data_IF_442703629088
#
_entry.id   IF_442703629088
#
_cell.length_a   1.000
_cell.length_b   1.000
_cell.length_c   1.000
_cell.angle_alpha   90.00
_cell.angle_beta   90.00
_cell.angle_gamma   90.00
#
_symmetry.space_group_name_H-M   'P 1'
#
loop_
_entity.id
_entity.type
_entity.pdbx_description
1 polymer ?
#
# COMPACT_ATOMS: atom_id res chain seq x y z
N UNK A 1 -72.86 23.80 -36.83
CA UNK A 1 -71.99 24.48 -37.17
C UNK A 1 -71.48 24.98 -35.64
N UNK A 2 -71.74 25.24 -34.89
CA UNK A 2 -71.88 25.64 -33.20
C UNK A 2 -71.46 23.74 -32.35
N UNK A 3 -72.32 22.81 -33.03
CA UNK A 3 -72.08 21.65 -32.20
C UNK A 3 -71.21 20.89 -32.63
N UNK A 4 -70.27 21.14 -33.51
CA UNK A 4 -68.85 20.63 -34.35
C UNK A 4 -67.75 20.79 -33.49
N UNK A 5 -67.90 22.46 -33.32
CA UNK A 5 -66.57 22.78 -32.41
C UNK A 5 -66.48 22.14 -31.07
N UNK A 6 -67.79 22.36 -30.40
CA UNK A 6 -67.88 21.83 -29.08
C UNK A 6 -67.36 20.68 -28.86
N UNK A 7 -67.29 19.57 -29.69
CA UNK A 7 -67.22 18.30 -29.38
C UNK A 7 -65.50 18.01 -30.06
N UNK A 8 -65.15 19.01 -30.28
CA UNK A 8 -63.32 18.92 -30.81
C UNK A 8 -62.82 19.71 -29.48
N UNK A 9 -63.42 20.66 -28.50
CA UNK A 9 -62.10 21.15 -27.55
C UNK A 9 -62.74 20.50 -26.62
N UNK A 10 -63.68 19.33 -26.35
CA UNK A 10 -63.72 18.44 -24.98
C UNK A 10 -63.20 17.41 -25.32
N UNK A 11 -62.64 16.58 -26.99
CA UNK A 11 -61.75 15.47 -26.74
C UNK A 11 -60.51 16.06 -26.49
N UNK A 12 -60.08 17.20 -27.15
CA UNK A 12 -59.11 17.91 -26.64
C UNK A 12 -58.02 18.19 -25.58
N UNK A 13 -59.37 18.44 -24.78
CA UNK A 13 -58.89 18.35 -23.44
C UNK A 13 -59.04 17.33 -22.76
N UNK A 14 -59.62 16.12 -22.77
CA UNK A 14 -59.64 15.08 -22.42
C UNK A 14 -58.29 14.26 -22.59
N UNK A 15 -58.06 14.77 -24.02
CA UNK A 15 -56.74 13.66 -24.57
C UNK A 15 -55.25 14.43 -23.42
N UNK A 16 -55.56 15.55 -23.58
CA UNK A 16 -54.89 16.42 -22.82
C UNK A 16 -54.64 16.05 -21.55
N UNK A 17 -55.46 16.02 -20.81
CA UNK A 17 -55.63 15.54 -19.17
C UNK A 17 -55.19 13.96 -18.77
N UNK A 18 -55.62 12.96 -19.77
CA UNK A 18 -54.95 12.06 -19.41
C UNK A 18 -53.88 11.75 -20.48
N UNK A 19 -52.68 12.34 -21.19
CA UNK A 19 -51.53 12.28 -21.43
C UNK A 19 -50.88 13.38 -20.31
N UNK A 20 -51.35 14.21 -19.60
CA UNK A 20 -50.93 14.45 -18.46
C UNK A 20 -50.66 13.19 -17.29
N UNK A 21 -51.68 12.99 -17.07
CA UNK A 21 -52.10 11.60 -16.24
C UNK A 21 -51.11 10.80 -16.69
N UNK A 22 -50.83 10.32 -17.75
CA UNK A 22 -49.81 9.36 -18.17
C UNK A 22 -48.39 9.64 -18.03
N UNK A 23 -48.56 11.18 -18.17
CA UNK A 23 -46.74 11.70 -17.92
C UNK A 23 -46.71 11.54 -16.68
N UNK A 24 -47.39 12.14 -15.39
CA UNK A 24 -47.02 11.96 -13.57
C UNK A 24 -46.99 10.71 -13.46
N UNK A 25 -48.11 9.68 -14.00
CA UNK A 25 -47.79 8.19 -13.85
C UNK A 25 -46.52 7.37 -14.38
N UNK A 26 -45.75 8.06 -15.67
CA UNK A 26 -44.35 7.68 -16.15
C UNK A 26 -43.52 8.48 -15.15
N UNK A 27 -43.62 9.70 -14.64
CA UNK A 27 -42.84 10.20 -13.38
C UNK A 27 -42.61 9.04 -12.38
N UNK A 28 -43.78 9.07 -11.62
CA UNK A 28 -43.77 8.53 -10.74
C UNK A 28 -43.25 6.68 -10.57
N UNK A 29 -43.41 6.04 -11.87
CA UNK A 29 -42.99 4.70 -11.76
C UNK A 29 -41.42 5.07 -12.06
N UNK A 30 -40.68 5.59 -13.23
CA UNK A 30 -39.05 6.29 -12.75
C UNK A 30 -38.79 6.40 -11.35
N UNK A 31 -39.78 7.12 -10.80
CA UNK A 31 -39.26 7.48 -9.66
C UNK A 31 -39.23 6.05 -8.34
N UNK A 32 -40.17 5.15 -8.88
CA UNK A 32 -40.22 3.98 -7.95
C UNK A 32 -39.23 3.18 -8.73
N UNK A 33 -38.98 3.39 -9.46
CA UNK A 33 -37.49 2.56 -10.17
C UNK A 33 -36.52 2.93 -10.39
N UNK A 34 -35.82 4.43 -9.31
CA UNK A 34 -34.76 4.36 -9.33
C UNK A 34 -34.97 4.40 -7.53
N UNK A 35 -35.74 4.17 -7.21
CA UNK A 35 -36.04 4.18 -5.45
C UNK A 35 -35.81 2.42 -5.61
N UNK A 36 -36.23 1.48 -6.62
CA UNK A 36 -36.19 -0.25 -6.56
C UNK A 36 -34.45 -0.26 -7.02
N UNK A 37 -34.29 0.22 -7.82
CA UNK A 37 -32.57 0.06 -8.39
C UNK A 37 -31.77 0.75 -7.28
N UNK A 38 -31.95 1.72 -6.43
CA UNK A 38 -31.03 2.16 -5.27
C UNK A 38 -31.60 1.29 -3.87
N UNK A 39 -32.70 0.98 -4.04
CA UNK A 39 -32.55 -0.81 -2.59
C UNK A 39 -31.79 -2.03 -3.35
N UNK A 40 -31.99 -2.47 -4.51
CA UNK A 40 -31.05 -3.52 -5.35
C UNK A 40 -29.46 -2.84 -5.09
N UNK A 41 -29.00 -1.79 -5.75
CA UNK A 41 -27.61 -1.66 -5.08
C UNK A 41 -27.09 -1.41 -3.55
N UNK A 42 -27.87 -1.39 -2.95
CA UNK A 42 -28.17 -1.47 -1.30
C UNK A 42 -28.12 -2.41 -0.97
N UNK A 43 -28.68 -3.71 -1.75
CA UNK A 43 -28.56 -4.86 -1.26
C UNK A 43 -27.18 -5.85 -1.78
N UNK A 44 -26.81 -5.79 -3.33
CA UNK A 44 -25.68 -6.04 -3.43
C UNK A 44 -24.13 -5.63 -2.52
N UNK A 45 -24.22 -4.72 -2.04
CA UNK A 45 -23.38 -4.56 -0.55
C UNK A 45 -22.64 -5.17 0.00
N UNK A 46 -23.07 -6.59 0.13
CA UNK A 46 -22.95 -8.03 0.97
C UNK A 46 -21.25 -8.30 0.75
N UNK A 47 -21.17 -7.93 -0.36
CA UNK A 47 -19.30 -8.57 -0.45
C UNK A 47 -18.41 -7.05 -0.06
N UNK A 48 -18.55 -7.10 1.24
CA UNK A 48 -17.31 -6.56 1.85
C UNK A 48 -16.25 -6.44 1.29
N UNK A 49 -15.96 -5.37 0.88
CA UNK A 49 -14.47 -5.09 0.39
C UNK A 49 -13.30 -5.22 1.43
N UNK A 50 -12.67 -6.10 1.79
CA UNK A 50 -11.58 -6.53 3.00
C UNK A 50 -10.44 -5.97 2.31
N UNK A 51 -9.86 -4.91 2.97
CA UNK A 51 -8.65 -4.66 2.27
C UNK A 51 -7.50 -4.85 3.61
N UNK A 52 -6.51 -5.73 2.91
CA UNK A 52 -5.92 -5.88 4.18
C UNK A 52 -5.12 -5.23 4.46
N UNK A 53 -5.10 -5.23 6.20
CA UNK A 53 -4.11 -4.15 7.03
C UNK A 53 -4.85 -3.01 7.66
N UNK A 54 -6.24 -3.06 7.09
CA UNK A 54 -7.42 -2.30 8.18
C UNK A 54 -7.85 -2.82 9.54
N UNK A 55 -8.03 -3.94 9.14
CA UNK A 55 -8.61 -4.84 10.31
C UNK A 55 -8.10 -5.77 11.02
N UNK A 56 -7.91 -5.95 12.50
CA UNK A 56 -7.16 -6.98 13.22
C UNK A 56 -7.52 -8.25 12.97
N UNK A 57 -6.63 -9.24 13.01
CA UNK A 57 -6.89 -10.45 12.39
C UNK A 57 -6.17 -11.14 13.87
N UNK A 58 -7.68 -11.74 14.37
CA UNK A 58 -7.65 -12.18 15.54
C UNK A 58 -7.28 -13.49 15.62
N UNK A 59 -5.63 -14.54 16.36
CA UNK A 59 -5.46 -15.62 15.84
C UNK A 59 -5.56 -16.40 17.15
N UNK A 60 -6.35 -17.61 17.24
CA UNK A 60 -6.31 -18.49 18.81
C UNK A 60 -5.61 -19.43 18.93
N UNK A 61 -5.31 -19.57 19.66
CA UNK A 61 -3.96 -20.55 20.45
C UNK A 61 -3.82 -21.60 19.31
N UNK A 62 -2.57 -21.93 18.66
CA UNK A 62 -2.64 -22.85 17.88
C UNK A 62 -3.45 -23.39 16.46
N UNK A 63 -3.25 -22.00 16.07
CA UNK A 63 -4.03 -21.71 14.84
C UNK A 63 -2.99 -21.06 13.75
N UNK A 64 -2.83 -21.71 12.79
CA UNK A 64 -1.89 -21.33 11.87
C UNK A 64 -1.96 -19.81 11.04
N UNK A 65 0.00 -19.89 11.32
CA UNK A 65 0.42 -18.18 10.95
C UNK A 65 1.08 -18.74 9.92
N UNK A 66 0.99 -18.02 8.55
CA UNK A 66 1.49 -17.90 7.53
C UNK A 66 2.46 -17.14 7.58
N UNK A 67 4.28 -17.24 7.03
CA UNK A 67 5.42 -16.66 6.81
C UNK A 67 5.13 -16.38 5.37
N UNK A 68 5.42 -15.25 4.90
CA UNK A 68 5.19 -14.72 3.13
C UNK A 68 6.59 -14.01 3.37
N UNK A 69 6.98 -14.68 2.06
CA UNK A 69 8.66 -13.80 1.52
C UNK A 69 7.91 -12.94 0.28
N UNK A 70 8.34 -11.78 0.58
CA UNK A 70 8.40 -10.70 -0.59
C UNK A 70 9.64 -10.88 -1.58
N UNK A 71 10.53 -10.09 -1.36
CA UNK A 71 11.56 -9.77 -2.05
C UNK A 71 13.27 -9.85 -1.60
N UNK A 72 14.36 -9.93 -2.67
CA UNK A 72 16.02 -9.72 -1.59
C UNK A 72 15.80 -8.33 -2.01
N UNK A 73 16.57 -7.21 -1.05
CA UNK A 73 16.94 -6.21 -1.49
C UNK A 73 18.54 -5.69 -1.06
N UNK A 74 19.24 -5.49 -1.62
CA UNK A 74 20.45 -4.69 -1.69
C UNK A 74 20.49 -3.19 -0.87
N UNK A 75 21.90 -2.75 -0.08
CA UNK A 75 22.38 -1.03 0.42
C UNK A 75 23.13 -0.81 -0.64
N UNK A 76 23.85 -1.47 -1.07
CA UNK A 76 24.62 -1.29 -2.64
C UNK A 76 24.09 -1.35 -3.44
N UNK A 77 23.44 -2.04 -4.31
CA UNK A 77 22.91 -2.21 -5.68
C UNK A 77 21.26 -2.09 -5.24
N UNK A 78 20.64 -1.36 -6.76
CA UNK A 78 19.39 -0.80 -6.46
C UNK A 78 18.37 -1.76 -7.67
N UNK A 79 18.83 -3.17 -7.53
CA UNK A 79 17.78 -4.17 -8.20
C UNK A 79 17.81 -5.08 -7.08
N UNK A 80 16.23 -5.24 -6.92
CA UNK A 80 15.74 -5.91 -6.00
C UNK A 80 15.49 -7.15 -6.96
N UNK A 81 15.66 -8.52 -6.09
CA UNK A 81 15.29 -9.88 -6.84
C UNK A 81 13.81 -10.99 -6.47
N UNK A 82 13.51 -11.24 -6.84
CA UNK A 82 12.43 -12.54 -5.90
C UNK A 82 12.85 -13.13 -4.93
N UNK A 83 12.14 -13.59 -4.09
CA UNK A 83 12.58 -14.24 -3.03
C UNK A 83 13.39 -15.71 -3.51
N UNK A 84 12.63 -16.46 -4.45
CA UNK A 84 13.13 -18.17 -4.79
C UNK A 84 13.98 -17.58 -6.04
N UNK A 85 14.30 -16.10 -6.56
CA UNK A 85 15.71 -16.25 -6.99
C UNK A 85 16.93 -17.07 -6.47
N UNK A 86 16.96 -16.93 -5.11
CA UNK A 86 18.06 -18.16 -4.64
C UNK A 86 17.49 -19.34 -4.64
N UNK A 87 18.48 -20.48 -4.32
CA UNK A 87 18.63 -21.69 -4.06
C UNK A 87 17.27 -21.45 -2.83
N UNK A 88 16.29 -21.15 -2.29
CA UNK A 88 15.79 -21.41 -1.05
C UNK A 88 14.79 -22.48 -1.27
N UNK A 89 14.43 -23.31 -0.19
CA UNK A 89 13.60 -24.51 -0.15
C UNK A 89 12.23 -23.59 -0.77
N UNK A 90 11.45 -24.93 -1.85
CA UNK A 90 10.05 -24.30 -2.19
C UNK A 90 9.34 -25.34 -1.35
N UNK A 91 7.89 -24.84 -1.05
CA UNK A 91 7.19 -25.35 -0.40
C UNK A 91 6.65 -26.91 -0.39
N UNK A 92 6.02 -27.63 -0.32
CA UNK A 92 5.34 -28.70 -0.56
C UNK A 92 4.46 -28.83 -1.55
N UNK A 93 3.84 -27.71 -1.51
CA UNK A 93 2.38 -27.80 -2.93
C UNK A 93 3.15 -26.39 -3.82
N UNK A 94 1.98 -26.18 -4.42
CA UNK A 94 2.43 -25.23 -5.74
C UNK A 94 2.40 -23.95 -4.57
N UNK A 95 3.55 -22.79 -5.40
CA UNK A 95 3.64 -22.01 -5.11
C UNK A 95 2.58 -21.04 -5.68
N UNK A 96 2.39 -19.92 -4.91
CA UNK A 96 1.12 -19.28 -4.55
C UNK A 96 1.32 -18.00 -4.32
N UNK A 97 1.36 -17.04 -5.25
CA UNK A 97 1.11 -15.31 -5.08
C UNK A 97 0.30 -14.73 -4.88
N UNK A 98 0.33 -14.23 -3.60
CA UNK A 98 -1.24 -13.64 -3.13
C UNK A 98 -0.53 -12.32 -2.81
N UNK A 99 -1.16 -11.35 -3.71
CA UNK A 99 -1.16 -9.71 -3.45
C UNK A 99 -2.26 -9.51 -1.91
N UNK A 100 -1.87 -8.52 -1.68
CA UNK A 100 -2.83 -8.16 -0.42
C UNK A 100 -3.43 -6.75 -0.87
N UNK A 101 -2.22 -6.14 -1.01
CA UNK A 101 -2.77 -4.55 -1.14
C UNK A 101 -2.67 -3.95 -2.55
N UNK A 102 -3.37 -2.78 -2.96
CA UNK A 102 -2.93 -2.12 -4.07
C UNK A 102 -1.29 -1.22 -3.95
N UNK A 103 -0.77 -1.35 -2.98
CA UNK A 103 0.02 -0.33 -3.03
C UNK A 103 1.64 -1.25 -3.39
N UNK A 104 1.12 -2.96 -2.94
CA UNK A 104 2.41 -3.90 -3.36
C UNK A 104 2.06 -4.14 -4.78
N UNK A 105 0.94 -4.21 -5.05
CA UNK A 105 0.89 -4.36 -6.38
C UNK A 105 1.68 -2.82 -7.85
N UNK A 106 1.28 -1.85 -7.24
CA UNK A 106 1.94 -0.53 -8.05
C UNK A 106 3.38 -0.65 -7.23
N UNK A 107 3.84 -1.23 -6.29
CA UNK A 107 5.16 -1.50 -6.01
C UNK A 107 5.52 -2.44 -6.97
N UNK A 108 4.97 -3.49 -7.89
CA UNK A 108 5.28 -4.41 -8.25
C UNK A 108 5.93 -5.97 -7.23
N UNK A 109 5.21 -6.04 -6.21
CA UNK A 109 5.92 -6.71 -5.03
C UNK A 109 5.28 -7.90 -5.30
N UNK A 110 5.64 -9.38 -5.39
CA UNK A 110 5.27 -10.50 -5.51
C UNK A 110 5.58 -11.80 -4.72
N UNK A 111 4.22 -11.34 -3.56
CA UNK A 111 4.33 -11.89 -2.42
C UNK A 111 4.20 -13.66 -2.54
N UNK A 112 4.72 -14.43 -1.89
CA UNK A 112 4.97 -15.96 -2.34
C UNK A 112 5.18 -16.71 -1.00
N UNK A 113 4.06 -17.64 -0.58
CA UNK A 113 4.08 -18.85 0.36
C UNK A 113 5.32 -19.12 0.48
N UNK A 114 6.08 -19.67 1.61
CA UNK A 114 7.10 -20.14 2.32
C UNK A 114 6.44 -21.31 2.53
N UNK A 115 7.80 -22.23 3.21
CA UNK A 115 7.52 -23.46 4.01
C UNK A 115 7.98 -23.50 5.26
N UNK A 116 7.88 -22.29 6.00
CA UNK A 116 7.78 -22.16 7.37
C UNK A 116 6.35 -22.37 7.88
N UNK A 117 6.38 -22.89 8.64
CA UNK A 117 4.91 -23.75 9.49
C UNK A 117 5.01 -23.19 10.95
N UNK A 118 4.39 -22.20 11.30
CA UNK A 118 4.27 -21.59 12.22
C UNK A 118 3.02 -21.35 13.03
N UNK A 119 2.58 -22.25 14.72
CA UNK A 119 1.89 -22.07 14.77
C UNK A 119 1.36 -21.04 16.37
N UNK A 120 0.10 -20.42 16.57
CA UNK A 120 0.61 -19.35 17.12
C UNK A 120 0.71 -19.95 19.18
N UNK A 121 1.01 -19.20 19.36
CA UNK A 121 1.78 -19.46 21.00
C UNK A 121 2.33 -20.97 20.83
N UNK A 122 3.13 -21.24 19.83
CA UNK A 122 3.47 -22.90 19.87
C UNK A 122 5.01 -22.33 19.75
N UNK A 123 5.87 -22.47 20.91
CA UNK A 123 7.29 -22.34 20.28
C UNK A 123 7.91 -23.25 19.55
N UNK A 124 8.92 -22.95 19.14
CA UNK A 124 9.53 -24.05 17.92
C UNK A 124 10.88 -24.00 18.17
N UNK A 125 11.77 -24.83 18.78
CA UNK A 125 12.75 -24.44 19.19
C UNK A 125 13.33 -24.88 18.00
N UNK A 126 13.86 -25.89 17.43
CA UNK A 126 14.23 -26.09 15.88
C UNK A 126 13.49 -26.37 14.69
N UNK A 127 13.49 -26.43 13.81
CA UNK A 127 12.84 -26.85 12.56
C UNK A 127 13.72 -26.85 10.99
N UNK A 128 13.76 -28.09 10.66
CA UNK A 128 14.24 -27.85 9.67
C UNK A 128 13.07 -27.87 8.14
N UNK A 129 13.82 -26.99 7.41
CA UNK A 129 12.75 -26.63 6.03
C UNK A 129 12.35 -27.71 5.28
N UNK A 130 13.69 -28.42 4.50
CA UNK A 130 13.90 -28.86 3.23
C UNK A 130 14.55 -29.80 3.65
N UNK A 131 14.56 -30.60 4.36
CA UNK A 131 14.83 -31.94 4.98
C UNK A 131 13.93 -32.83 4.26
N UNK A 132 13.53 -33.31 3.36
CA UNK A 132 13.05 -34.42 2.84
C UNK A 132 13.99 -35.62 3.06
N UNK A 133 13.81 -36.74 4.38
CA UNK A 133 14.54 -37.48 4.53
C UNK A 133 16.25 -37.20 5.30
N UNK A 134 16.56 -35.58 6.09
CA UNK A 134 17.37 -35.64 6.37
C UNK A 134 18.88 -34.87 5.62
N UNK A 135 18.27 -35.14 4.06
CA UNK A 135 19.34 -35.30 2.78
C UNK A 135 19.68 -33.61 3.05
N UNK A 136 21.12 -32.97 3.41
CA UNK A 136 21.36 -31.98 3.21
C UNK A 136 21.38 -31.43 1.59
N UNK A 137 21.04 -30.20 1.46
CA UNK A 137 20.74 -29.43 0.42
C UNK A 137 22.02 -29.23 -0.50
N UNK A 138 22.03 -29.85 -1.24
CA UNK A 138 22.96 -29.82 -2.40
C UNK A 138 23.11 -28.21 -2.99
N UNK A 139 23.83 -27.68 -3.01
CA UNK A 139 24.10 -26.32 -3.97
C UNK A 139 24.85 -26.40 -5.19
N UNK A 140 24.58 -26.36 -6.14
CA UNK A 140 25.59 -26.37 -7.33
C UNK A 140 26.19 -25.33 -7.09
N UNK A 141 27.57 -25.79 -7.79
CA UNK A 141 28.54 -24.54 -7.97
C UNK A 141 28.71 -23.06 -8.58
N UNK A 142 27.40 -23.10 -9.60
CA UNK A 142 27.00 -21.71 -9.87
C UNK A 142 26.00 -21.19 -8.99
N UNK A 143 25.34 -21.52 -7.71
CA UNK A 143 24.17 -21.69 -7.22
C UNK A 143 24.84 -20.99 -6.03
N UNK A 144 26.16 -21.62 -5.71
CA UNK A 144 27.03 -21.36 -4.45
C UNK A 144 27.23 -20.11 -4.99
N UNK A 145 28.22 -19.70 -6.07
CA UNK A 145 28.95 -18.91 -6.64
C UNK A 145 27.57 -17.41 -6.94
N UNK A 146 26.39 -17.75 -7.01
CA UNK A 146 25.38 -16.82 -6.91
C UNK A 146 25.11 -16.16 -5.31
N UNK A 147 24.71 -17.08 -4.45
CA UNK A 147 24.59 -17.02 -3.28
C UNK A 147 25.95 -15.71 -2.71
N UNK A 148 27.57 -16.76 -2.85
CA UNK A 148 28.33 -15.53 -2.67
C UNK A 148 28.15 -14.21 -3.07
N UNK A 149 27.80 -14.20 -4.54
CA UNK A 149 28.40 -13.04 -5.13
C UNK A 149 26.53 -11.91 -4.47
N UNK A 150 25.77 -12.47 -3.83
CA UNK A 150 24.68 -11.65 -3.31
C UNK A 150 24.69 -11.36 -2.22
N UNK A 151 25.77 -12.37 -1.39
CA UNK A 151 25.86 -11.80 0.13
C UNK A 151 27.02 -11.12 0.34
N UNK A 152 27.76 -11.16 -0.97
CA UNK A 152 29.31 -9.66 -0.88
C UNK A 152 28.53 -8.51 -1.33
N UNK A 153 27.37 -8.30 -2.22
CA UNK A 153 26.37 -7.45 -2.19
C UNK A 153 25.52 -7.41 -0.89
N UNK A 154 25.68 -7.87 0.10
CA UNK A 154 24.74 -7.23 1.21
C UNK A 154 23.62 -7.45 0.60
N UNK A 155 22.82 -8.58 -0.13
CA UNK A 155 21.30 -8.97 0.35
C UNK A 155 20.86 -9.06 1.06
N UNK A 156 19.51 -8.87 1.83
CA UNK A 156 18.72 -8.96 2.65
C UNK A 156 17.38 -9.32 2.13
N UNK A 157 17.02 -10.55 2.77
CA UNK A 157 15.22 -11.35 2.97
C UNK A 157 14.57 -10.38 3.81
N UNK A 158 13.33 -9.95 2.62
CA UNK A 158 12.13 -9.36 3.33
C UNK A 158 10.92 -10.81 3.57
N UNK A 159 11.27 -10.79 4.74
CA UNK A 159 9.93 -11.51 5.14
C UNK A 159 8.65 -10.88 5.99
N UNK A 160 7.09 -11.47 5.73
CA UNK A 160 6.12 -10.45 5.98
C UNK A 160 5.18 -11.36 6.97
N UNK A 161 4.67 -10.99 7.74
CA UNK A 161 4.09 -12.10 9.15
C UNK A 161 2.33 -11.28 9.28
N UNK A 162 1.07 -11.20 9.08
CA UNK A 162 0.55 -10.63 9.29
C UNK A 162 0.39 -9.08 8.75
N UNK A 163 0.82 -8.94 7.75
CA UNK A 163 1.25 -7.49 6.82
C UNK A 163 2.62 -6.87 7.87
N UNK A 164 3.04 -7.49 8.71
CA UNK A 164 3.91 -6.95 9.31
C UNK A 164 5.61 -7.19 8.74
N UNK A 165 6.48 -6.17 8.13
CA UNK A 165 7.72 -6.45 7.49
C UNK A 165 8.48 -7.25 9.10
N UNK A 166 9.34 -8.18 8.67
CA UNK A 166 10.42 -9.02 9.16
C UNK A 166 12.16 -7.78 9.60
N UNK A 167 12.01 -7.83 11.00
CA UNK A 167 13.28 -6.43 11.21
C UNK A 167 14.37 -7.66 12.01
N UNK A 168 15.59 -7.21 11.55
CA UNK A 168 16.51 -7.53 12.19
C UNK A 168 17.17 -6.37 13.44
N UNK A 169 17.30 -6.77 14.55
CA UNK A 169 17.87 -5.75 15.67
C UNK A 169 19.18 -5.86 15.86
N UNK A 170 19.98 -4.61 15.12
CA UNK A 170 21.68 -4.30 15.32
C UNK A 170 21.94 -3.11 16.25
N UNK A 171 22.94 -3.53 17.63
CA UNK A 171 23.21 -2.80 18.04
C UNK A 171 24.11 -1.58 17.60
N UNK A 172 24.05 -0.64 17.67
CA UNK A 172 24.85 0.26 17.57
C UNK A 172 26.09 0.95 18.82
N UNK A 173 27.48 1.47 18.12
CA UNK A 173 28.14 1.61 19.18
C UNK A 173 28.07 2.09 20.01
N UNK A 174 26.72 3.44 20.33
CA UNK A 174 26.30 4.28 20.82
C UNK A 174 25.64 2.92 21.97
N UNK A 175 25.33 1.75 21.94
CA UNK A 175 24.15 1.39 22.77
C UNK A 175 22.91 1.42 21.99
N UNK A 176 22.42 2.30 21.37
CA UNK A 176 20.98 2.80 20.88
C UNK A 176 20.93 1.16 19.77
N UNK A 177 19.48 0.45 19.87
CA UNK A 177 19.33 -0.85 19.19
C UNK A 177 18.82 0.10 17.79
N UNK A 178 19.34 0.02 16.64
CA UNK A 178 18.79 0.00 15.17
C UNK A 178 17.86 -0.99 14.89
N UNK A 179 17.03 -0.68 13.99
CA UNK A 179 16.53 -2.26 13.50
C UNK A 179 16.70 -1.84 12.10
N UNK A 180 16.55 -2.66 11.12
CA UNK A 180 16.97 -2.82 9.42
C UNK A 180 15.57 -3.67 9.33
N UNK A 181 14.85 -3.22 8.13
CA UNK A 181 14.17 -4.03 7.52
C UNK A 181 14.71 -5.58 7.21
N UNK A 182 14.41 -6.98 6.76
CA UNK A 182 15.00 -8.11 6.59
C UNK A 182 15.87 -8.42 6.83
N UNK A 183 16.48 -9.53 7.49
CA UNK A 183 17.59 -9.90 7.96
C UNK A 183 18.57 -10.21 6.82
N UNK A 184 19.76 -10.15 6.90
CA UNK A 184 20.99 -10.37 6.19
C UNK A 184 21.00 -11.91 5.51
N UNK A 185 21.47 -11.87 4.68
CA UNK A 185 21.79 -13.08 3.80
C UNK A 185 22.63 -14.40 4.11
N UNK A 186 23.76 -12.94 4.47
CA UNK A 186 25.19 -14.09 5.08
C UNK A 186 26.27 -12.54 5.54
N UNK A 187 26.91 -13.22 5.62
CA UNK A 187 28.37 -11.84 6.30
C UNK A 187 29.53 -12.36 5.42
N UNK A 188 30.53 -11.25 5.52
CA UNK A 188 31.71 -11.69 5.20
C UNK A 188 32.93 -11.06 5.94
N UNK A 189 34.24 -12.38 6.01
CA UNK A 189 34.76 -12.30 7.62
C UNK A 189 35.81 -12.88 6.69
N UNK A 190 37.01 -12.53 7.20
CA UNK A 190 38.15 -12.68 6.68
C UNK A 190 38.33 -12.39 5.06
N UNK A 191 38.19 -12.21 4.05
CA UNK A 191 37.39 -12.71 2.48
C UNK A 191 36.93 -14.07 2.49
N UNK A 192 36.27 -14.36 3.39
CA UNK A 192 35.68 -15.73 3.59
C UNK A 192 34.24 -14.94 3.40
N UNK A 193 33.01 -15.73 2.65
CA UNK A 193 31.71 -15.93 3.02
C UNK A 193 30.92 -16.67 3.54
N UNK A 194 30.46 -16.48 4.72
CA UNK A 194 29.43 -17.29 5.34
C UNK A 194 27.73 -16.87 5.05
N UNK A 195 27.32 -17.99 4.94
CA UNK A 195 25.76 -18.30 5.08
C UNK A 195 24.94 -18.42 6.51
N UNK A 196 23.92 -17.04 6.33
CA UNK A 196 23.04 -17.42 7.10
C UNK A 196 22.02 -18.57 6.90
N UNK A 197 21.87 -19.61 7.69
CA UNK A 197 21.38 -20.86 6.90
C UNK A 197 20.22 -21.04 8.30
N UNK A 198 20.03 -20.42 9.54
CA UNK A 198 19.17 -20.66 10.90
C UNK A 198 18.65 -19.28 10.61
N UNK A 199 17.48 -19.03 10.69
CA UNK A 199 16.39 -18.21 10.84
C UNK A 199 15.76 -18.13 12.21
N UNK A 200 15.36 -17.39 13.16
CA UNK A 200 15.16 -17.58 14.47
C UNK A 200 14.39 -16.16 14.49
N UNK A 201 12.71 -16.65 14.55
CA UNK A 201 11.98 -15.89 14.35
C UNK A 201 11.32 -15.43 16.43
N UNK A 202 11.10 -13.97 16.30
CA UNK A 202 10.70 -13.59 17.20
C UNK A 202 9.32 -12.89 17.21
N UNK A 203 8.19 -13.01 17.36
CA UNK A 203 7.31 -12.98 17.35
C UNK A 203 5.98 -12.30 18.34
N UNK A 204 6.34 -10.84 18.35
CA UNK A 204 5.69 -10.60 19.54
C UNK A 204 4.17 -10.28 19.77
N UNK A 205 3.64 -10.66 20.49
CA UNK A 205 1.66 -10.75 20.63
C UNK A 205 1.44 -9.99 21.57
N UNK A 206 -0.01 -9.34 21.77
CA UNK A 206 -0.58 -9.45 22.45
C UNK A 206 -1.81 -9.69 22.69
N UNK A 207 -2.32 -9.50 24.21
CA UNK A 207 -3.49 -10.61 24.55
C UNK A 207 -4.53 -9.97 24.18
N UNK A 208 -6.09 -10.23 23.66
CA UNK A 208 -7.08 -9.44 23.66
C UNK A 208 -7.96 -9.97 24.81
N UNK A 209 -8.19 -11.78 24.44
CA UNK A 209 -8.76 -12.17 25.89
C UNK A 209 -8.26 -13.44 25.87
N UNK A 210 -8.93 -14.54 26.91
CA UNK A 210 -8.76 -15.50 27.28
C UNK A 210 -8.29 -16.47 25.81
N UNK A 211 -7.03 -16.56 25.81
CA UNK A 211 -6.73 -17.67 24.59
C UNK A 211 -6.59 -17.02 22.93
N UNK A 212 -6.72 -15.70 22.83
CA UNK A 212 -7.13 -14.81 21.92
C UNK A 212 -5.87 -13.91 21.63
N UNK A 213 -4.83 -13.74 20.73
CA UNK A 213 -3.66 -12.91 20.33
C UNK A 213 -3.87 -11.99 19.55
N UNK A 214 -3.04 -11.15 18.70
CA UNK A 214 -2.83 -9.88 17.65
C UNK A 214 -1.47 -10.22 17.82
N UNK A 215 -0.99 -10.02 16.40
CA UNK A 215 0.57 -10.11 15.78
C UNK A 215 0.80 -8.63 15.77
N UNK A 216 1.56 -7.76 17.08
CA UNK A 216 2.45 -6.85 16.90
C UNK A 216 3.39 -6.32 16.78
N UNK A 217 4.32 -7.40 16.23
CA UNK A 217 6.02 -7.37 15.96
C UNK A 217 6.02 -8.00 15.17
N UNK A 218 7.19 -8.47 14.62
CA UNK A 218 7.71 -9.85 13.54
C UNK A 218 9.46 -9.05 13.78
N UNK A 219 10.23 -9.82 14.70
CA UNK A 219 11.72 -10.02 14.70
C UNK A 219 12.53 -11.33 14.04
N UNK A 220 13.80 -10.64 13.09
CA UNK A 220 14.22 -12.05 13.07
C UNK A 220 15.89 -11.92 13.27
N UNK A 221 15.93 -13.07 13.57
CA UNK A 221 17.85 -13.03 14.20
C UNK A 221 18.03 -14.17 12.74
N UNK A 222 19.29 -13.79 11.91
CA UNK A 222 19.74 -14.54 11.13
C UNK A 222 21.00 -15.22 12.14
N UNK A 223 21.26 -16.70 11.76
CA UNK A 223 22.41 -17.26 12.19
C UNK A 223 23.29 -18.33 11.37
N UNK A 224 24.18 -18.32 10.94
CA UNK A 224 25.01 -19.00 10.37
C UNK A 224 25.69 -20.68 11.48
N UNK A 225 25.29 -21.66 10.77
CA UNK A 225 25.32 -22.77 11.52
C UNK A 225 25.86 -24.05 10.58
N UNK A 226 27.26 -24.25 10.75
CA UNK A 226 28.26 -25.38 10.24
C UNK A 226 27.43 -26.92 11.00
N UNK A 227 27.59 -27.36 11.70
CA UNK A 227 26.92 -28.35 12.77
C UNK A 227 25.99 -27.99 12.78
N UNK A 228 24.90 -28.61 12.35
CA UNK A 228 23.58 -28.74 13.41
C UNK A 228 23.29 -30.69 13.06
N UNK A 229 22.70 -30.70 14.04
CA UNK A 229 22.50 -32.44 13.98
C UNK A 229 20.47 -32.77 14.30
N UNK A 230 20.22 -33.80 12.80
CA UNK A 230 19.22 -33.77 13.11
C UNK A 230 18.61 -35.02 13.98
N UNK A 231 17.54 -34.90 14.70
CA UNK A 231 17.13 -35.71 16.06
C UNK A 231 16.16 -36.47 14.72
N UNK A 232 16.62 -37.41 14.96
CA UNK A 232 15.29 -38.91 14.17
C UNK A 232 14.23 -39.01 14.74
N UNK A 233 13.87 -38.79 15.68
CA UNK A 233 12.74 -39.42 17.09
C UNK A 233 11.58 -38.23 16.72
N UNK A 234 11.32 -37.24 16.41
CA UNK A 234 10.55 -36.16 16.36
C UNK A 234 10.44 -35.16 15.21
N UNK A 235 10.01 -35.80 14.13
CA UNK A 235 9.99 -35.39 12.98
C UNK A 235 11.03 -34.30 12.43
N UNK A 236 10.54 -33.05 11.74
CA UNK A 236 11.40 -31.98 11.29
C UNK A 236 12.37 -31.50 12.24
N UNK A 237 12.43 -31.93 13.35
CA UNK A 237 13.29 -31.54 14.46
C UNK A 237 14.49 -31.54 14.18
N UNK A 238 15.66 -30.61 14.81
CA UNK A 238 16.86 -30.69 14.86
C UNK A 238 17.33 -30.14 16.13
N UNK A 239 18.95 -30.22 16.78
CA UNK A 239 19.61 -29.68 17.58
C UNK A 239 21.02 -28.73 17.03
N UNK A 240 21.24 -27.54 17.65
CA UNK A 240 22.34 -27.12 16.99
C UNK A 240 22.98 -26.82 18.80
N UNK A 241 24.05 -26.54 18.58
CA UNK A 241 25.13 -26.06 19.82
C UNK A 241 25.46 -25.11 19.60
N UNK A 242 25.51 -24.41 21.07
CA UNK A 242 25.83 -22.87 20.67
C UNK A 242 27.60 -22.29 20.30
N UNK A 243 28.17 -23.47 20.19
CA UNK A 243 29.79 -23.16 20.07
C UNK A 243 29.62 -23.27 18.49
N UNK A 244 28.45 -23.92 17.55
CA UNK A 244 29.04 -23.82 15.92
C UNK A 244 29.54 -22.64 15.69
N UNK A 245 30.55 -23.54 14.67
CA UNK A 245 31.72 -22.56 13.44
C UNK A 245 30.16 -21.81 12.39
N UNK A 246 30.70 -20.73 12.12
CA UNK A 246 29.76 -20.41 10.79
C UNK A 246 30.14 -20.75 9.55
N UNK A 247 29.02 -21.29 8.96
CA UNK A 247 28.97 -22.33 7.65
C UNK A 247 29.70 -21.34 6.42
N UNK A 248 30.59 -21.71 6.42
CA UNK A 248 31.43 -20.85 4.76
C UNK A 248 31.09 -21.51 3.73
N UNK A 249 30.82 -20.56 2.37
CA UNK A 249 30.81 -20.61 1.32
C UNK A 249 32.00 -20.94 0.57
N UNK A 250 31.90 -21.73 0.28
CA UNK A 250 33.56 -22.53 -1.03
C UNK A 250 33.04 -21.72 -2.32
N UNK A 251 33.47 -20.84 -3.17
CA UNK A 251 33.47 -20.47 -4.94
C UNK A 251 33.45 -21.68 -5.83
N UNK A 252 32.95 -22.05 -6.41
CA UNK A 252 32.99 -23.15 -7.47
C UNK A 252 32.93 -24.82 -7.51
N UNK A 253 32.60 -25.18 -5.72
CA UNK A 253 32.19 -26.27 -5.49
C UNK A 253 31.18 -26.23 -4.82
N UNK A 254 30.86 -28.11 -4.71
CA UNK A 254 28.99 -28.00 -4.44
C UNK A 254 29.10 -28.04 -2.72
N UNK A 255 28.71 -27.27 -2.66
CA UNK A 255 28.13 -26.96 -0.77
C UNK A 255 26.69 -27.72 -0.05
N UNK A 256 27.28 -28.57 0.82
CA UNK A 256 26.14 -29.09 1.54
C UNK A 256 25.85 -28.36 2.52
N UNK A 257 24.35 -27.68 2.61
CA UNK A 257 23.88 -26.95 3.61
C UNK A 257 22.66 -27.32 4.19
N UNK A 258 22.15 -27.37 5.66
CA UNK A 258 21.23 -27.66 6.06
C UNK A 258 20.08 -26.06 6.47
N UNK A 259 19.01 -26.00 5.69
CA UNK A 259 17.93 -24.73 6.15
C UNK A 259 17.28 -24.84 7.29
N UNK A 260 16.75 -24.17 8.02
CA UNK A 260 16.22 -24.42 9.40
C UNK A 260 15.91 -23.39 10.59
N UNK A 261 14.93 -23.24 10.94
CA UNK A 261 14.40 -21.95 11.58
C UNK A 261 13.77 -22.36 13.05
N UNK A 262 13.76 -21.59 13.78
CA UNK A 262 13.38 -21.66 15.16
C UNK A 262 12.02 -20.42 15.31
N UNK A 263 11.08 -20.71 16.45
CA UNK A 263 10.41 -19.64 16.31
C UNK A 263 9.90 -19.48 17.99
N UNK A 264 9.91 -18.26 18.52
CA UNK A 264 9.75 -17.42 20.11
C UNK A 264 8.42 -16.97 19.70
N UNK A 265 7.45 -16.66 21.29
CA UNK A 265 6.38 -15.89 21.30
C UNK A 265 6.81 -15.02 22.06
N UNK A 266 6.45 -13.80 22.32
CA UNK A 266 6.65 -12.76 23.27
C UNK A 266 5.78 -12.08 23.73
N UNK A 267 4.76 -12.22 24.79
CA UNK A 267 4.21 -11.25 25.05
C UNK A 267 4.44 -9.30 25.12
N UNK A 268 3.66 -8.87 25.02
CA UNK A 268 3.97 -7.03 24.61
C UNK A 268 2.82 -6.53 24.58
N UNK A 269 3.05 -5.22 25.39
CA UNK A 269 2.37 -4.69 25.55
C UNK A 269 1.86 -3.27 24.68
N UNK A 270 2.43 -3.39 23.65
CA UNK A 270 1.97 -3.14 22.59
C UNK A 270 0.64 -3.27 22.34
N UNK A 271 -0.14 -2.04 21.42
CA UNK A 271 -1.78 -2.25 21.32
C UNK A 271 -1.81 -2.17 19.41
N UNK A 272 -2.99 -3.19 18.71
CA UNK A 272 -2.28 -3.27 17.67
C UNK A 272 -2.19 -2.66 16.62
N UNK A 273 -3.76 -1.09 17.11
CA UNK A 273 -3.18 -0.19 16.45
C UNK A 273 -1.64 0.71 16.42
N UNK A 274 -1.18 0.56 17.03
CA UNK A 274 0.19 1.36 17.55
C UNK A 274 1.28 0.79 16.45
N UNK A 275 1.13 -0.46 16.27
CA UNK A 275 2.12 -1.79 15.33
C UNK A 275 2.99 -1.42 14.81
N UNK A 276 2.77 -0.42 14.13
CA UNK A 276 3.87 0.18 12.92
C UNK A 276 4.08 1.33 13.37
N UNK A 277 4.11 1.70 15.11
CA UNK A 277 5.12 2.70 14.69
C UNK A 277 6.79 2.69 14.89
N UNK A 278 6.77 1.69 15.50
CA UNK A 278 7.86 1.20 15.77
C UNK A 278 8.64 0.60 14.44
N UNK A 279 8.12 0.43 13.52
CA UNK A 279 8.81 0.20 12.30
C UNK A 279 8.60 1.04 11.44
N UNK A 280 7.73 2.44 11.56
CA UNK A 280 7.67 3.87 10.92
C UNK A 280 9.14 4.76 11.08
N UNK A 281 9.68 4.56 12.80
CA UNK A 281 10.07 4.93 13.81
C UNK A 281 11.74 4.75 13.20
N UNK A 282 12.00 3.17 12.63
CA UNK A 282 13.19 2.99 11.76
C UNK A 282 13.71 3.67 10.80
N UNK A 283 12.93 4.42 9.96
CA UNK A 283 13.60 5.20 9.25
C UNK A 283 13.65 6.60 9.30
N UNK A 284 14.01 6.90 10.31
CA UNK A 284 14.96 8.58 10.89
C UNK A 284 15.85 8.46 9.93
N UNK A 285 16.21 8.59 8.64
CA UNK A 285 16.60 8.99 7.59
C UNK A 285 16.36 10.49 7.81
N UNK A 286 17.17 11.10 7.97
CA UNK A 286 17.49 12.31 8.38
C UNK A 286 16.73 13.27 7.12
N UNK A 287 15.70 13.64 7.13
CA UNK A 287 14.96 14.74 6.20
C UNK A 287 16.23 14.82 5.45
N UNK A 288 15.79 14.64 4.13
CA UNK A 288 16.82 15.57 2.96
C UNK A 288 16.43 16.85 2.79
N UNK A 289 16.81 17.88 4.00
CA UNK A 289 16.04 19.30 3.99
C UNK A 289 16.66 19.91 2.92
N UNK A 290 17.58 19.67 2.04
CA UNK A 290 18.28 19.86 1.11
C UNK A 290 17.41 19.92 -0.29
N UNK A 291 16.30 18.74 -0.41
CA UNK A 291 15.32 18.66 -1.07
C UNK A 291 13.88 19.54 -0.43
N UNK A 292 13.78 20.00 0.40
CA UNK A 292 12.89 20.87 0.69
C UNK A 292 13.15 22.31 0.64
N UNK A 293 14.72 22.71 0.94
CA UNK A 293 14.89 24.08 0.64
C UNK A 293 15.02 24.43 -0.57
N UNK A 294 15.46 23.13 -1.70
CA UNK A 294 15.68 23.46 -2.76
C UNK A 294 13.95 23.60 -3.31
N UNK A 295 12.86 22.94 -3.24
CA UNK A 295 11.48 23.21 -3.69
C UNK A 295 10.97 24.39 -2.95
N UNK A 296 11.40 25.37 -1.88
CA UNK A 296 11.47 26.53 -1.26
C UNK A 296 11.71 27.45 -1.95
N UNK A 297 12.87 27.35 -2.48
CA UNK A 297 13.45 28.48 -3.12
C UNK A 297 12.99 28.19 -4.67
N UNK A 298 12.33 27.15 -5.23
CA UNK A 298 12.17 27.41 -6.61
C UNK A 298 10.65 28.17 -6.79
N UNK A 299 9.84 28.27 -5.43
CA UNK A 299 8.32 28.42 -5.45
C UNK A 299 8.67 30.08 -4.94
N UNK A 300 9.41 30.66 -3.98
CA UNK A 300 9.32 31.95 -3.55
C UNK A 300 9.84 32.89 -4.93
N UNK A 301 11.34 31.93 -6.33
CA UNK A 301 11.51 32.68 -7.61
C UNK A 301 10.60 32.49 -8.14
N UNK A 302 9.35 31.63 -8.76
CA UNK A 302 8.27 31.60 -9.29
C UNK A 302 7.50 32.94 -8.70
N UNK A 303 6.93 32.73 -7.65
CA UNK A 303 6.19 33.91 -7.09
C UNK A 303 6.72 34.84 -6.91
N UNK A 304 8.04 35.54 -6.75
CA UNK A 304 8.72 36.76 -7.01
C UNK A 304 8.64 37.51 -8.61
N UNK A 305 8.80 36.64 -9.66
CA UNK A 305 8.80 36.34 -11.14
C UNK A 305 7.53 36.79 -11.84
N UNK A 306 6.33 36.38 -11.19
CA UNK A 306 5.21 36.40 -11.28
C UNK A 306 4.87 37.97 -10.59
N UNK A 307 5.20 38.04 -9.55
CA UNK A 307 4.89 39.29 -9.07
C UNK A 307 5.81 40.30 -9.62
N UNK A 308 6.66 40.12 -10.02
CA UNK A 308 7.87 41.03 -11.52
C UNK A 308 6.50 41.47 -12.35
N UNK A 309 6.03 40.44 -13.01
CA UNK A 309 5.41 40.63 -14.75
C UNK A 309 3.93 41.28 -13.84
N UNK A 310 3.49 41.00 -12.79
CA UNK A 310 1.96 41.66 -12.62
C UNK A 310 2.38 42.96 -11.70
N UNK A 311 3.27 43.37 -11.61
CA UNK A 311 3.60 45.04 -11.08
C UNK A 311 4.14 45.55 -12.40
N UNK A 312 5.14 44.96 -13.40
CA UNK A 312 5.13 45.55 -14.66
C UNK A 312 3.73 46.24 -15.53
N UNK A 313 3.19 45.00 -15.96
CA UNK A 313 1.81 44.86 -16.14
C UNK A 313 0.66 46.15 -15.62
N UNK A 314 0.25 45.92 -14.39
CA UNK A 314 -0.16 47.23 -13.91
C UNK A 314 0.66 48.65 -13.41
N UNK A 315 1.66 48.85 -13.58
CA UNK A 315 2.25 49.97 -13.68
C UNK A 315 1.83 50.61 -15.26
N UNK A 316 2.10 49.50 -15.88
CA UNK A 316 1.91 49.89 -17.63
C UNK A 316 0.63 50.34 -17.64
N UNK A 317 -0.41 49.41 -17.47
CA UNK A 317 -1.82 49.94 -17.19
C UNK A 317 -2.53 51.21 -16.85
N UNK A 318 -1.83 51.16 -15.43
CA UNK A 318 -2.13 52.85 -14.94
C UNK A 318 -1.74 53.66 -16.11
N UNK A 319 -0.69 53.68 -15.98
CA UNK A 319 -0.21 54.50 -16.87
C UNK A 319 -0.81 54.75 -18.53
N UNK A 320 -1.67 53.97 -19.10
CA UNK A 320 -1.97 54.08 -20.13
C UNK A 320 -3.52 54.37 -19.71
N UNK A 321 -4.36 54.11 -18.84
CA UNK A 321 -5.62 54.36 -18.25
C UNK A 321 -5.28 56.10 -17.95
N UNK A 322 -4.19 56.75 -16.78
CA UNK A 322 -4.30 58.04 -16.78
C UNK A 322 -4.05 59.00 -17.81
N UNK A 323 -2.88 58.39 -18.83
CA UNK A 323 -3.20 59.07 -20.34
C UNK A 323 -5.10 59.05 -21.62
N UNK A 324 -5.57 58.10 -20.85
CA UNK A 324 -7.13 57.69 -21.62
C UNK A 324 -7.80 58.90 -20.89
N UNK A 325 -7.79 58.85 -19.19
CA UNK A 325 -8.69 59.44 -18.69
C UNK A 325 -8.65 61.27 -18.54
N UNK A 326 -7.23 61.87 -19.22
CA UNK A 326 -6.85 62.92 -20.01
C UNK A 326 -7.43 63.20 -21.11
N UNK A 327 -7.67 62.24 -22.09
CA UNK A 327 -8.80 62.64 -23.07
C UNK A 327 -10.37 61.66 -23.03
N UNK A 328 -10.80 61.32 -22.27
CA UNK A 328 -11.97 60.72 -22.47
C UNK A 328 -13.03 61.25 -21.27
N UNK A 329 -12.53 62.55 -20.85
CA UNK A 329 -13.78 63.15 -19.46
C UNK A 329 -15.10 63.56 -20.67
N UNK A 330 -14.95 63.63 -21.51
CA UNK A 330 -16.57 63.96 -22.43
C UNK A 330 -16.72 62.94 -23.35
N UNK A 331 -16.48 60.89 -22.90
CA UNK A 331 -16.95 60.14 -23.90
C UNK A 331 -17.00 58.71 -22.63
N UNK A 332 -16.96 58.59 -21.66
CA UNK A 332 -16.14 57.53 -20.55
C UNK A 332 -17.57 57.08 -19.75
N UNK A 333 -18.54 58.36 -19.54
CA UNK A 333 -19.83 57.69 -18.65
C UNK A 333 -20.75 56.55 -18.98
N UNK A 334 -20.34 55.83 -20.30
CA UNK A 334 -21.10 54.79 -20.63
C UNK A 334 -20.75 53.25 -21.04
N UNK A 335 -19.32 53.40 -20.77
CA UNK A 335 -18.53 51.99 -20.70
C UNK A 335 -18.14 51.73 -19.33
N UNK A 336 -18.64 50.59 -18.89
CA UNK A 336 -18.18 50.38 -17.30
C UNK A 336 -19.58 48.73 -16.77
N UNK A 337 -18.18 48.29 -16.07
CA UNK A 337 -18.55 47.01 -15.21
C UNK A 337 -20.49 47.08 -14.40
N UNK A 338 -20.69 48.85 -14.48
CA UNK A 338 -22.40 48.33 -13.87
C UNK A 338 -23.21 48.05 -14.54
N UNK A 339 -22.68 48.25 -15.95
CA UNK A 339 -24.06 47.65 -17.22
C UNK A 339 -24.12 46.12 -17.16
N UNK A 340 -22.92 45.44 -16.44
CA UNK A 340 -22.87 43.79 -16.56
C UNK A 340 -23.69 43.27 -15.28
N UNK A 341 -24.59 44.39 -14.21
CA UNK A 341 -25.22 43.75 -13.43
C UNK A 341 -26.74 43.46 -14.40
N UNK A 342 -27.12 43.69 -15.53
CA UNK A 342 -27.87 44.02 -16.68
C UNK A 342 -28.22 42.77 -17.46
N UNK A 343 -26.64 42.05 -18.16
CA UNK A 343 -26.62 41.04 -18.30
C UNK A 343 -26.06 39.73 -17.84
N UNK A 344 -26.28 39.63 -16.00
CA UNK A 344 -26.32 38.31 -15.54
C UNK A 344 -27.25 37.63 -15.66
N UNK A 345 -28.50 38.66 -15.66
CA UNK A 345 -29.71 38.09 -16.51
C UNK A 345 -30.13 37.21 -17.30
N UNK A 346 -29.64 37.17 -18.29
CA UNK A 346 -29.92 36.80 -19.83
C UNK A 346 -28.85 35.31 -19.70
N UNK A 347 -30.34 34.61 -20.22
CA UNK A 347 -29.49 33.33 -20.08
C UNK A 347 -28.61 32.80 -21.34
N UNK A 348 -27.20 32.19 -21.56
CA UNK A 348 -26.07 32.02 -22.38
C UNK A 348 -26.68 31.23 -23.37
N UNK A 349 -26.11 31.72 -24.53
CA UNK A 349 -26.40 31.34 -26.06
C UNK A 349 -26.49 29.68 -26.11
N UNK A 350 -25.80 28.84 -25.21
CA UNK A 350 -25.74 27.30 -24.92
C UNK A 350 -25.88 26.88 -23.78
N UNK A 351 -27.05 27.59 -23.10
CA UNK A 351 -27.48 27.06 -21.44
C UNK A 351 -27.62 25.67 -21.23
N UNK A 352 -28.04 24.87 -22.35
CA UNK A 352 -27.99 23.34 -22.42
C UNK A 352 -26.75 22.55 -22.10
N UNK A 353 -25.38 22.95 -23.25
CA UNK A 353 -24.54 22.64 -22.80
C UNK A 353 -23.30 22.79 -21.47
N UNK A 354 -23.73 24.19 -21.27
CA UNK A 354 -23.64 24.80 -19.63
C UNK A 354 -23.86 23.47 -18.74
N UNK A 355 -24.78 23.81 -18.84
CA UNK A 355 -25.99 22.29 -17.71
C UNK A 355 -25.38 21.27 -17.74
N UNK A 356 -25.08 20.82 -18.78
CA UNK A 356 -24.91 19.10 -19.12
C UNK A 356 -23.42 18.90 -18.17
N UNK A 357 -22.33 20.04 -18.70
CA UNK A 357 -20.99 20.23 -17.99
C UNK A 357 -20.70 20.51 -16.70
N UNK A 358 -21.78 21.18 -16.14
CA UNK A 358 -21.96 21.45 -14.68
C UNK A 358 -22.24 20.25 -13.78
N UNK A 359 -23.57 19.78 -14.43
CA UNK A 359 -24.26 18.59 -13.62
C UNK A 359 -23.16 16.98 -13.77
N UNK A 360 -22.64 16.99 -15.09
CA UNK A 360 -22.05 15.95 -14.81
C UNK A 360 -20.64 16.06 -14.00
N UNK A 361 -20.16 17.78 -13.98
CA UNK A 361 -19.06 17.92 -12.83
C UNK A 361 -19.29 17.90 -11.35
N UNK A 362 -20.57 18.06 -11.43
CA UNK A 362 -20.94 18.08 -10.01
C UNK A 362 -21.32 16.67 -9.17
N UNK A 363 -21.42 15.56 -10.32
CA UNK A 363 -22.13 13.83 -10.27
C UNK A 363 -20.34 13.47 -9.85
N UNK A 364 -19.76 14.01 -10.81
CA UNK A 364 -18.07 12.96 -10.37
C UNK A 364 -17.97 13.42 -9.24
N UNK A 365 -18.06 15.03 -8.61
CA UNK A 365 -17.05 15.41 -7.59
C UNK A 365 -17.89 15.19 -6.50
N UNK A 366 -18.97 14.51 -6.50
CA UNK A 366 -19.49 13.84 -5.51
C UNK A 366 -19.65 12.45 -5.13
N UNK A 367 -19.21 11.65 -6.57
CA UNK A 367 -18.65 10.06 -6.74
C UNK A 367 -17.39 10.24 -6.14
N UNK A 368 -16.62 11.22 -5.94
CA UNK A 368 -15.06 11.10 -5.94
C UNK A 368 -14.92 11.34 -4.43
N UNK A 369 -16.06 12.21 -3.84
CA UNK A 369 -15.92 12.33 -2.33
C UNK A 369 -16.71 11.60 -1.75
N UNK A 370 -17.38 10.89 -2.10
CA UNK A 370 -17.94 9.43 -1.27
C UNK A 370 -16.99 8.54 -1.56
N UNK A 371 -16.19 8.07 -2.33
CA UNK A 371 -14.82 7.35 -3.07
C UNK A 371 -13.81 7.29 -1.74
N UNK A 372 -13.92 8.90 -1.97
CA UNK A 372 -12.08 9.47 -0.82
C UNK A 372 -13.17 9.38 0.61
N UNK A 373 -14.35 10.04 0.97
CA UNK A 373 -14.91 10.05 2.37
C UNK A 373 -15.27 8.38 3.09
N UNK A 374 -15.27 7.45 2.27
CA UNK A 374 -15.54 6.50 2.46
C UNK A 374 -13.97 5.46 3.09
N UNK A 375 -12.99 6.35 2.20
CA UNK A 375 -11.57 5.44 2.65
C UNK A 375 -11.31 6.13 3.86
N UNK A 376 -11.55 7.06 4.76
CA UNK A 376 -11.59 7.48 5.85
C UNK A 376 -11.76 7.34 7.10
N UNK A 377 -13.28 6.43 6.78
CA UNK A 377 -13.91 6.29 7.60
C UNK A 377 -13.95 4.67 7.72
N UNK A 378 -13.60 4.05 7.04
CA UNK A 378 -13.56 2.53 7.04
C UNK A 378 -11.82 2.07 7.50
#
# INVERSE_FOLDING_TARGET
LVTIFFLSLETYYIYRFQFLKLFEQLKMMKKWLFLFFFYCCLLTAKKGFYIPGVLPVEFHVGSSVEVKAVKLTSIRTQMPYDYYYLPFCLPDGELQYKSENLGEILRGDRIVNTPFALNMDIPVKCALLCAKNNVKTKLSAAESDLLIEQIRNEYRVHLLVDNLPGTTKTQLENGRDAYMHGYALGFVDENKVYLNNHVHFIIYINEVSTETYRIVGFEIQARSLSSMQYVPNSGKSCSWNSESEAQPLKPGVVNEIYWSYSAEWRLSPIRWASRWDSYLSMRSNQIHWLSIVNSIVIVVFLAGFLGLIIMRTVRRDIAYYNRLDESLDDTMEESGWKLVHGDIFRPPRRATLLVCVLGTGIQLLGMALVTLGKQRFA
#
